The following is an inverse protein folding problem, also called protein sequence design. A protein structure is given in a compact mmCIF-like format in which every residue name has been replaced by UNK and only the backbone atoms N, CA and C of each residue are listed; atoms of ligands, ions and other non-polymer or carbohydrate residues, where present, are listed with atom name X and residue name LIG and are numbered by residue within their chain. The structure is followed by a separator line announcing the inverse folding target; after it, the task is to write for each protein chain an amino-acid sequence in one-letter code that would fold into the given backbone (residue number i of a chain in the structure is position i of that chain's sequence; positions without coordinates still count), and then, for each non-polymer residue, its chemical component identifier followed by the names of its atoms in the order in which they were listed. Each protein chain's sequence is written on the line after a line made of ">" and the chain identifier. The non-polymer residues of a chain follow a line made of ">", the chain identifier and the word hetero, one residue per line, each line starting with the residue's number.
data_IF_557515576621
#
_entry.id   IF_557515576621
#
_cell.length_a   1.000
_cell.length_b   1.000
_cell.length_c   1.000
_cell.angle_alpha   90.00
_cell.angle_beta   90.00
_cell.angle_gamma   90.00
#
_symmetry.space_group_name_H-M   'P 1'
#
loop_
_entity.id
_entity.type
_entity.pdbx_description
1 polymer ?
#
# COMPACT_ATOMS: atom_id res chain seq x y z
N UNK A 1 -16.86 -42.71 -3.37
CA UNK A 1 -16.37 -41.61 -3.31
C UNK A 1 -16.30 -40.79 -3.49
N UNK A 2 -16.33 -40.52 -5.01
CA UNK A 2 -16.13 -39.54 -5.87
C UNK A 2 -16.84 -38.78 -6.95
N UNK A 3 -18.04 -39.70 -6.49
CA UNK A 3 -19.07 -38.87 -7.44
C UNK A 3 -20.10 -38.08 -6.99
N UNK A 4 -19.74 -37.95 -5.86
CA UNK A 4 -21.00 -36.33 -4.78
C UNK A 4 -20.12 -35.06 -4.91
N UNK A 5 -18.75 -35.00 -4.94
CA UNK A 5 -18.39 -33.13 -4.91
C UNK A 5 -18.43 -32.84 -6.10
N UNK A 6 -18.56 -33.55 -7.26
CA UNK A 6 -19.05 -33.09 -8.91
C UNK A 6 -20.50 -32.42 -9.09
N UNK A 7 -21.14 -33.48 -8.29
CA UNK A 7 -22.84 -32.84 -8.34
C UNK A 7 -23.06 -31.89 -7.59
N UNK A 8 -22.43 -31.30 -6.40
CA UNK A 8 -22.44 -30.46 -5.82
C UNK A 8 -21.99 -29.27 -6.22
N UNK A 9 -21.12 -29.28 -7.04
CA UNK A 9 -20.17 -27.84 -7.57
C UNK A 9 -21.63 -27.50 -8.52
N UNK A 10 -21.79 -28.30 -9.76
CA UNK A 10 -22.53 -28.36 -10.72
C UNK A 10 -23.97 -27.47 -9.89
N UNK A 11 -24.67 -27.77 -8.60
CA UNK A 11 -25.69 -27.41 -8.14
C UNK A 11 -25.32 -26.34 -7.51
N UNK A 12 -24.57 -25.83 -7.21
CA UNK A 12 -24.39 -24.46 -6.86
C UNK A 12 -23.58 -23.47 -8.17
N UNK A 13 -23.17 -23.99 -9.04
CA UNK A 13 -23.00 -23.09 -10.12
C UNK A 13 -24.54 -22.39 -10.94
N UNK A 14 -25.30 -23.35 -10.46
CA UNK A 14 -26.47 -23.39 -11.06
C UNK A 14 -27.39 -22.46 -10.36
N UNK A 15 -27.64 -22.31 -8.94
CA UNK A 15 -28.12 -21.78 -8.44
C UNK A 15 -27.88 -20.09 -8.20
N UNK A 16 -26.32 -20.12 -8.05
CA UNK A 16 -25.49 -18.58 -8.34
C UNK A 16 -25.81 -17.93 -9.88
N UNK A 17 -26.27 -18.71 -11.02
CA UNK A 17 -26.61 -18.28 -12.33
C UNK A 17 -27.76 -17.74 -12.37
N UNK A 18 -29.08 -18.06 -11.59
CA UNK A 18 -30.25 -18.18 -11.60
C UNK A 18 -30.67 -16.87 -10.57
N UNK A 19 -29.91 -16.66 -9.73
CA UNK A 19 -29.84 -15.41 -8.65
C UNK A 19 -29.30 -14.10 -9.12
N UNK A 20 -28.39 -14.30 -10.25
CA UNK A 20 -27.25 -13.15 -11.07
C UNK A 20 -28.82 -12.78 -11.98
N UNK A 21 -29.45 -13.39 -12.46
CA UNK A 21 -30.45 -13.25 -13.33
C UNK A 21 -31.59 -12.70 -13.37
N UNK A 22 -31.83 -13.02 -11.94
CA UNK A 22 -33.20 -12.40 -11.57
C UNK A 22 -32.80 -10.83 -10.84
N UNK A 23 -31.72 -10.83 -10.23
CA UNK A 23 -31.27 -9.40 -9.41
C UNK A 23 -31.29 -8.36 -10.68
N UNK A 24 -30.59 -9.03 -12.12
CA UNK A 24 -30.63 -8.38 -13.27
C UNK A 24 -31.70 -7.50 -13.87
N UNK A 25 -32.81 -8.82 -13.58
CA UNK A 25 -34.19 -8.35 -13.90
C UNK A 25 -35.23 -7.46 -12.93
N UNK A 26 -34.53 -7.56 -11.95
CA UNK A 26 -35.01 -6.71 -10.78
C UNK A 26 -34.63 -5.10 -11.02
N UNK A 27 -33.64 -4.88 -11.46
CA UNK A 27 -32.84 -3.56 -11.70
C UNK A 27 -33.65 -3.24 -12.61
N UNK A 28 -33.59 -3.34 -14.06
CA UNK A 28 -34.28 -2.95 -15.42
C UNK A 28 -35.81 -2.84 -15.12
N UNK A 29 -36.40 -3.06 -14.36
CA UNK A 29 -38.25 -3.23 -14.11
C UNK A 29 -38.90 -1.84 -12.53
N UNK A 30 -38.11 -0.62 -12.23
CA UNK A 30 -37.77 0.00 -11.88
C UNK A 30 -38.72 1.32 -12.52
N UNK A 31 -40.06 1.84 -12.43
CA UNK A 31 -40.27 2.82 -13.45
C UNK A 31 -39.56 3.91 -12.64
N UNK A 32 -39.34 5.58 -13.09
CA UNK A 32 -39.44 6.35 -12.43
C UNK A 32 -40.56 6.82 -12.34
N UNK A 33 -41.54 7.63 -10.82
CA UNK A 33 -42.52 8.40 -10.44
C UNK A 33 -42.48 9.50 -10.24
N UNK A 34 -41.83 10.30 -11.52
CA UNK A 34 -42.34 11.75 -11.15
C UNK A 34 -43.62 11.92 -11.09
N UNK A 35 -43.93 12.61 -9.40
CA UNK A 35 -45.44 12.12 -8.73
C UNK A 35 -45.59 13.90 -8.67
N UNK A 36 -46.11 14.40 -9.83
CA UNK A 36 -46.86 16.09 -10.13
C UNK A 36 -47.55 16.25 -9.06
N UNK A 37 -47.19 17.07 -8.32
CA UNK A 37 -48.04 17.54 -7.19
C UNK A 37 -49.32 18.54 -7.47
N UNK A 38 -49.72 19.05 -8.28
CA UNK A 38 -51.04 20.06 -8.61
C UNK A 38 -52.17 19.43 -7.39
N UNK A 39 -52.18 20.83 -6.43
CA UNK A 39 -53.79 21.23 -6.42
C UNK A 39 -53.87 20.58 -4.52
N UNK A 40 -53.83 21.47 -3.71
CA UNK A 40 -55.37 21.43 -2.45
C UNK A 40 -54.92 23.14 -2.56
N UNK A 41 -55.87 23.77 -1.90
CA UNK A 41 -56.34 24.88 -1.77
C UNK A 41 -56.08 26.27 -0.40
N UNK A 42 -55.12 27.07 -0.67
CA UNK A 42 -54.95 27.87 0.26
C UNK A 42 -55.69 28.79 0.47
N UNK A 43 -56.33 29.16 1.61
CA UNK A 43 -57.66 30.44 1.82
C UNK A 43 -55.99 30.73 2.46
N UNK A 44 -55.98 32.19 2.20
CA UNK A 44 -55.46 33.91 2.78
C UNK A 44 -55.68 34.26 3.81
N UNK A 45 -54.83 33.89 4.50
CA UNK A 45 -54.94 34.41 5.98
C UNK A 45 -54.14 35.58 6.09
N UNK A 46 -54.71 37.10 6.36
CA UNK A 46 -53.77 38.33 6.35
C UNK A 46 -53.25 38.47 7.97
N UNK A 47 -51.62 38.93 7.97
CA UNK A 47 -51.44 39.71 8.69
C UNK A 47 -50.63 40.47 8.47
N UNK A 48 -50.27 42.06 9.54
CA UNK A 48 -50.29 42.99 8.75
C UNK A 48 -49.08 43.94 8.43
N UNK A 49 -49.14 44.95 7.80
CA UNK A 49 -47.87 45.50 7.48
C UNK A 49 -47.29 46.42 8.90
N UNK A 50 -46.06 46.12 9.04
CA UNK A 50 -44.83 47.38 9.68
C UNK A 50 -43.69 48.02 9.14
N UNK A 51 -43.95 48.99 8.83
CA UNK A 51 -42.85 50.43 7.94
C UNK A 51 -41.55 50.16 8.97
N UNK A 52 -40.57 50.29 7.83
CA UNK A 52 -39.28 50.37 8.08
C UNK A 52 -38.08 51.39 9.30
N UNK A 53 -37.43 50.91 9.60
CA UNK A 53 -36.32 51.56 11.10
C UNK A 53 -34.79 51.54 10.13
N UNK A 54 -34.62 52.56 9.88
CA UNK A 54 -32.86 52.50 9.05
C UNK A 54 -32.22 52.16 10.21
N UNK A 55 -30.91 51.25 9.46
CA UNK A 55 -29.76 51.00 10.30
C UNK A 55 -28.33 50.92 9.34
N UNK A 56 -27.38 51.58 8.90
CA UNK A 56 -26.27 51.90 8.35
C UNK A 56 -25.51 50.14 8.05
N UNK A 57 -25.46 50.22 6.82
CA UNK A 57 -24.76 48.80 6.19
C UNK A 57 -23.51 49.29 6.09
N UNK A 58 -22.40 48.75 7.46
CA UNK A 58 -20.79 48.52 6.80
C UNK A 58 -21.07 47.24 5.64
N UNK A 59 -19.62 47.04 4.76
CA UNK A 59 -19.88 46.00 3.70
C UNK A 59 -19.41 44.74 4.04
N UNK A 60 -20.06 43.91 4.15
CA UNK A 60 -19.74 42.48 4.21
C UNK A 60 -19.35 42.40 3.18
N UNK A 61 -18.30 41.51 3.34
CA UNK A 61 -17.73 40.55 2.20
C UNK A 61 -17.91 39.45 1.63
N UNK A 62 -19.10 39.85 0.43
CA UNK A 62 -19.95 38.75 -0.28
C UNK A 62 -19.39 37.62 -0.58
N UNK A 63 -19.30 36.91 -0.14
CA UNK A 63 -19.16 35.14 0.17
C UNK A 63 -20.19 34.47 -1.69
N UNK A 64 -19.42 34.59 -2.65
CA UNK A 64 -19.95 34.19 -3.60
C UNK A 64 -20.37 32.57 -3.49
N UNK A 65 -22.01 32.68 -4.73
CA UNK A 65 -22.44 31.46 -4.41
C UNK A 65 -21.91 30.35 -4.80
N UNK A 66 -22.12 29.49 -4.37
CA UNK A 66 -21.43 27.89 -4.13
C UNK A 66 -21.57 27.38 -5.52
N UNK A 67 -22.84 27.64 -6.29
CA UNK A 67 -22.98 26.90 -8.16
C UNK A 67 -22.46 27.80 -9.11
N UNK A 68 -22.33 28.87 -8.90
CA UNK A 68 -21.23 30.14 -9.91
C UNK A 68 -19.85 29.52 -9.87
N UNK A 69 -19.28 28.88 -8.95
CA UNK A 69 -18.36 28.38 -8.37
C UNK A 69 -17.73 27.05 -9.30
N UNK A 70 -18.73 25.88 -9.06
CA UNK A 70 -18.57 24.86 -9.63
C UNK A 70 -18.07 24.64 -11.12
N UNK A 71 -18.84 25.27 -12.27
CA UNK A 71 -18.19 25.56 -13.94
C UNK A 71 -16.72 26.19 -14.09
N UNK A 72 -16.34 27.04 -13.26
CA UNK A 72 -15.13 27.49 -13.11
C UNK A 72 -13.86 26.93 -12.55
N UNK A 73 -14.38 25.67 -11.56
CA UNK A 73 -13.86 25.11 -11.07
C UNK A 73 -13.54 23.36 -11.99
N UNK A 74 -14.58 22.89 -13.02
CA UNK A 74 -14.65 22.34 -13.96
C UNK A 74 -13.61 22.35 -15.23
N UNK A 75 -13.14 24.02 -15.56
CA UNK A 75 -12.63 24.58 -16.50
C UNK A 75 -11.00 24.52 -16.10
N UNK A 76 -10.71 24.87 -14.80
CA UNK A 76 -9.48 25.09 -14.64
C UNK A 76 -8.64 23.18 -14.43
N UNK A 77 -9.56 21.95 -13.88
CA UNK A 77 -9.56 20.81 -14.13
C UNK A 77 -9.33 20.40 -15.48
N UNK A 78 -9.99 20.76 -16.38
CA UNK A 78 -9.72 20.66 -17.76
C UNK A 78 -8.85 21.35 -18.45
N UNK A 79 -8.51 22.41 -18.43
CA UNK A 79 -6.90 22.85 -18.56
C UNK A 79 -5.50 22.18 -18.59
N UNK A 80 -5.79 21.71 -16.91
CA UNK A 80 -4.88 21.02 -16.32
C UNK A 80 -4.39 19.47 -17.23
N UNK A 81 -5.60 19.18 -17.35
CA UNK A 81 -5.73 17.69 -18.12
C UNK A 81 -4.79 17.93 -19.72
N UNK A 82 -5.64 19.03 -20.11
CA UNK A 82 -5.51 19.08 -21.77
C UNK A 82 -3.70 19.34 -21.70
N UNK A 83 -3.13 20.44 -20.67
CA UNK A 83 -1.43 20.48 -20.63
C UNK A 83 -0.84 19.26 -20.26
N UNK A 84 -1.29 18.27 -19.83
CA UNK A 84 -0.99 16.65 -19.37
C UNK A 84 -0.94 16.40 -20.42
N UNK A 85 -1.58 16.12 -21.31
CA UNK A 85 -2.38 14.81 -22.63
C UNK A 85 -0.99 15.81 -23.71
N UNK A 86 -1.31 17.11 -23.71
CA UNK A 86 -0.14 17.83 -25.00
C UNK A 86 1.33 17.59 -24.04
N UNK A 87 1.79 17.10 -23.47
CA UNK A 87 2.95 17.12 -22.88
C UNK A 87 3.76 15.63 -23.15
N UNK A 88 2.61 15.00 -22.67
CA UNK A 88 2.70 13.26 -22.31
C UNK A 88 2.57 12.85 -24.33
N UNK A 89 2.18 13.25 -25.01
CA UNK A 89 1.80 12.73 -26.18
C UNK A 89 2.90 13.96 -27.30
N UNK A 90 3.95 14.94 -26.95
CA UNK A 90 4.39 16.05 -27.91
C UNK A 90 5.91 16.11 -27.41
N UNK A 91 6.22 15.34 -26.04
CA UNK A 91 7.75 15.20 -25.92
C UNK A 91 7.97 13.41 -25.52
N UNK A 92 9.42 13.07 -25.35
CA UNK A 92 9.79 11.54 -24.66
C UNK A 92 10.81 12.07 -23.59
N UNK A 93 11.07 10.78 -22.96
CA UNK A 93 11.97 10.31 -21.91
C UNK A 93 12.02 11.75 -20.99
N UNK A 94 13.22 11.79 -20.77
CA UNK A 94 13.03 12.69 -19.26
C UNK A 94 12.61 13.64 -19.31
N UNK A 95 12.93 14.49 -20.75
CA UNK A 95 12.07 15.96 -20.79
C UNK A 95 10.10 15.70 -20.57
N UNK A 96 9.66 14.38 -21.07
CA UNK A 96 8.31 14.36 -20.93
C UNK A 96 7.93 14.35 -19.27
N UNK A 97 8.95 13.38 -18.68
CA UNK A 97 8.60 13.11 -17.44
C UNK A 97 8.67 14.41 -16.66
N UNK A 98 9.71 15.47 -16.85
CA UNK A 98 10.10 16.78 -15.87
C UNK A 98 9.20 17.62 -16.14
N UNK A 99 8.27 17.56 -17.70
CA UNK A 99 7.25 18.57 -17.50
C UNK A 99 5.94 17.88 -17.17
N UNK A 100 5.70 16.51 -17.16
CA UNK A 100 4.41 16.53 -16.39
C UNK A 100 4.68 16.25 -15.21
N UNK A 101 6.04 16.27 -14.43
CA UNK A 101 5.88 16.52 -13.20
C UNK A 101 5.90 17.82 -12.51
N UNK A 102 6.26 18.54 -13.33
CA UNK A 102 5.95 20.21 -13.19
C UNK A 102 4.77 20.41 -13.18
N UNK A 103 3.44 20.06 -14.72
CA UNK A 103 2.34 20.46 -14.68
C UNK A 103 1.51 19.57 -12.72
N UNK A 104 1.93 18.55 -12.79
CA UNK A 104 0.96 17.96 -11.46
C UNK A 104 1.81 18.39 -10.17
N UNK A 105 2.95 19.54 -9.79
CA UNK A 105 3.13 20.29 -8.77
C UNK A 105 2.26 21.82 -9.01
N UNK A 106 1.95 21.91 -10.27
CA UNK A 106 1.36 23.64 -10.14
C UNK A 106 -0.59 23.24 -9.94
N UNK A 107 -0.51 21.80 -10.66
CA UNK A 107 -2.10 21.52 -10.22
C UNK A 107 -2.28 21.56 -8.96
N UNK A 108 -1.27 20.79 -7.59
CA UNK A 108 -1.44 20.95 -6.07
C UNK A 108 -1.35 21.87 -5.54
N UNK A 109 -0.29 22.88 -6.24
CA UNK A 109 -0.48 24.43 -5.63
C UNK A 109 -1.68 24.99 -5.94
N UNK A 110 -2.43 24.79 -6.76
CA UNK A 110 -3.75 25.70 -7.35
C UNK A 110 -5.09 25.09 -6.55
N UNK A 111 -4.74 23.92 -6.82
CA UNK A 111 -6.25 23.50 -5.84
C UNK A 111 -5.66 23.15 -4.66
N UNK A 112 -4.72 22.98 -3.81
CA UNK A 112 -4.90 22.97 -2.71
C UNK A 112 -5.53 21.61 -2.63
N UNK A 113 -5.98 21.77 -1.10
CA UNK A 113 -7.14 20.24 -0.61
C UNK A 113 -8.23 20.90 -0.98
N UNK A 114 -8.69 20.44 -2.22
CA UNK A 114 -10.10 20.69 -2.44
C UNK A 114 -10.50 20.09 -3.70
N UNK A 115 -11.95 20.18 -4.22
CA UNK A 115 -12.37 18.89 -4.88
C UNK A 115 -11.66 18.72 -6.39
N UNK A 116 -11.02 19.81 -6.95
CA UNK A 116 -10.50 19.76 -7.97
C UNK A 116 -9.29 18.78 -7.95
N UNK A 117 -8.55 19.37 -6.84
CA UNK A 117 -7.31 17.99 -6.38
C UNK A 117 -7.76 16.61 -6.94
N UNK A 118 -8.96 16.18 -6.53
CA UNK A 118 -9.57 15.21 -6.18
C UNK A 118 -9.62 14.37 -7.27
N UNK A 119 -10.64 15.50 -8.67
CA UNK A 119 -11.07 15.16 -10.08
C UNK A 119 -9.93 15.28 -10.89
N UNK A 120 -8.55 15.98 -10.43
CA UNK A 120 -7.45 15.53 -11.53
C UNK A 120 -6.68 14.43 -10.99
N UNK A 121 -6.67 13.98 -9.84
CA UNK A 121 -6.47 12.72 -9.00
C UNK A 121 -7.11 11.50 -10.04
N UNK A 122 -7.77 11.44 -10.36
CA UNK A 122 -8.96 10.89 -10.89
C UNK A 122 -9.03 10.31 -12.11
N UNK A 123 -8.53 11.71 -12.80
CA UNK A 123 -7.77 12.36 -14.50
C UNK A 123 -6.97 11.03 -14.65
N UNK A 124 -5.71 11.29 -13.78
CA UNK A 124 -4.90 10.71 -13.53
C UNK A 124 -4.81 9.35 -13.47
N UNK A 125 -5.74 8.91 -12.64
CA UNK A 125 -5.75 7.56 -13.07
C UNK A 125 -6.74 6.71 -14.11
N UNK A 126 -7.81 7.40 -14.52
CA UNK A 126 -8.15 7.30 -15.88
C UNK A 126 -7.04 7.35 -17.10
N UNK A 127 -6.45 8.42 -16.78
CA UNK A 127 -5.22 8.54 -17.91
C UNK A 127 -4.02 7.28 -18.31
N UNK A 128 -4.04 6.36 -17.38
CA UNK A 128 -2.60 5.65 -16.96
C UNK A 128 -1.38 5.84 -16.48
N UNK A 129 -1.61 6.60 -16.04
CA UNK A 129 -0.08 8.17 -15.29
C UNK A 129 0.38 7.58 -14.33
N UNK A 130 0.58 5.95 -14.53
CA UNK A 130 0.95 5.15 -12.98
C UNK A 130 2.11 6.07 -12.14
N UNK A 131 3.05 6.58 -12.85
CA UNK A 131 4.42 6.53 -12.44
C UNK A 131 4.12 8.14 -11.81
N UNK A 132 3.48 9.15 -12.75
CA UNK A 132 2.92 10.59 -11.70
C UNK A 132 2.13 10.81 -10.77
N UNK A 133 0.82 9.72 -10.89
CA UNK A 133 0.15 9.88 -10.19
C UNK A 133 1.17 8.88 -8.53
N UNK A 134 1.84 8.07 -8.81
CA UNK A 134 2.50 6.98 -7.97
C UNK A 134 2.95 8.17 -7.03
N UNK A 135 4.42 9.34 -7.95
CA UNK A 135 4.77 10.17 -7.68
C UNK A 135 4.54 11.15 -6.81
N UNK A 136 2.85 11.70 -7.00
CA UNK A 136 2.13 12.52 -6.54
C UNK A 136 2.03 12.38 -4.92
N UNK A 137 1.07 10.92 -4.64
CA UNK A 137 0.89 10.51 -3.55
C UNK A 137 1.64 10.48 -2.79
N UNK A 138 3.14 9.81 -3.31
CA UNK A 138 4.25 9.41 -1.98
C UNK A 138 4.87 11.29 -1.50
N UNK A 139 4.69 12.04 -3.15
CA UNK A 139 6.47 12.66 -2.77
C UNK A 139 5.31 14.51 -3.00
N UNK A 140 4.35 14.36 -3.92
CA UNK A 140 3.92 15.50 -4.47
C UNK A 140 2.81 16.44 -3.75
N UNK A 141 2.40 15.61 -2.74
CA UNK A 141 0.94 16.42 -1.55
C UNK A 141 2.02 16.07 0.01
N UNK A 142 2.95 16.45 -0.10
CA UNK A 142 3.50 16.20 1.30
C UNK A 142 3.28 17.61 2.29
N UNK A 143 3.27 18.87 1.36
CA UNK A 143 2.68 19.98 1.79
C UNK A 143 1.78 20.50 1.75
N UNK A 144 0.72 19.78 1.30
CA UNK A 144 -0.65 20.07 1.54
C UNK A 144 -0.70 19.34 3.17
N UNK A 145 0.03 18.50 3.72
CA UNK A 145 0.01 17.92 5.04
C UNK A 145 0.77 18.24 6.29
N UNK A 146 1.64 19.52 5.57
CA UNK A 146 2.52 20.48 6.50
C UNK A 146 2.14 21.35 6.78
N UNK A 147 2.45 21.97 8.14
CA UNK A 147 2.44 23.42 8.07
C UNK A 147 0.89 24.17 8.08
N UNK A 148 0.33 25.17 7.83
CA UNK A 148 -0.55 25.67 8.44
C UNK A 148 -2.18 25.50 7.38
N UNK A 149 -2.07 24.86 6.69
CA UNK A 149 -2.89 24.18 5.69
C UNK A 149 -3.54 22.61 6.26
N UNK A 150 -2.21 22.04 6.72
CA UNK A 150 -2.58 20.38 7.68
C UNK A 150 -3.67 19.97 7.91
N UNK A 151 -4.05 21.05 8.77
CA UNK A 151 -6.06 21.00 9.42
C UNK A 151 -7.20 20.91 8.43
N UNK A 152 -7.29 21.77 7.41
CA UNK A 152 -7.91 21.26 6.51
C UNK A 152 -7.92 20.17 5.39
N UNK A 153 -6.24 20.08 5.30
CA UNK A 153 -6.37 19.25 4.12
C UNK A 153 -6.49 17.38 5.10
N UNK A 154 -6.43 17.34 6.16
CA UNK A 154 -6.28 16.28 6.94
C UNK A 154 -8.30 16.37 6.59
N UNK A 155 -8.43 17.16 6.53
CA UNK A 155 -10.47 17.39 6.43
C UNK A 155 -10.65 16.85 5.56
N UNK A 156 -10.28 16.99 4.54
CA UNK A 156 -10.21 16.97 2.89
C UNK A 156 -10.16 15.90 2.17
N UNK A 157 -9.16 15.02 2.95
CA UNK A 157 -8.89 13.63 2.54
C UNK A 157 -10.07 12.48 2.51
N UNK A 158 -11.05 12.56 3.57
CA UNK A 158 -11.58 11.75 3.88
C UNK A 158 -13.35 12.30 3.20
N UNK A 159 -13.24 13.47 2.44
CA UNK A 159 -14.14 13.19 1.54
C UNK A 159 -13.67 12.60 -0.43
N UNK A 160 -12.51 11.92 -0.22
CA UNK A 160 -12.12 10.66 -0.98
C UNK A 160 -13.25 9.73 -0.98
N UNK A 161 -14.36 9.51 -2.38
CA UNK A 161 -15.18 8.37 -2.39
C UNK A 161 -14.12 7.28 -3.05
N UNK A 162 -13.22 7.30 -3.14
CA UNK A 162 -12.50 5.86 -3.60
C UNK A 162 -11.48 5.52 -2.30
N UNK A 163 -11.38 3.99 -2.14
CA UNK A 163 -11.18 3.42 -0.81
C UNK A 163 -9.91 3.72 -1.08
N UNK A 164 -9.29 2.96 -1.93
CA UNK A 164 -7.96 3.19 -1.95
C UNK A 164 -7.25 4.63 -2.32
N UNK A 165 -7.87 5.70 -2.64
CA UNK A 165 -7.09 6.63 -2.97
C UNK A 165 -6.99 7.20 -1.22
N UNK A 166 -7.89 7.18 -1.02
CA UNK A 166 -8.55 7.83 0.56
C UNK A 166 -7.18 6.88 1.46
N UNK A 167 -6.96 5.60 1.36
CA UNK A 167 -5.93 5.02 2.34
C UNK A 167 -4.83 5.71 2.08
N UNK A 168 -4.13 5.69 0.46
CA UNK A 168 -3.04 6.42 0.02
C UNK A 168 -3.04 7.72 0.80
N UNK A 169 -4.16 8.70 0.80
CA UNK A 169 -4.01 10.08 1.23
C UNK A 169 -4.16 9.82 2.85
N UNK A 170 -4.23 8.84 3.59
CA UNK A 170 -4.22 8.65 5.11
C UNK A 170 -3.10 8.27 5.17
N UNK A 171 -1.81 7.76 4.58
CA UNK A 171 -0.90 7.26 4.70
C UNK A 171 0.09 8.67 4.71
N UNK A 172 -0.15 9.11 3.35
CA UNK A 172 0.71 10.81 3.53
C UNK A 172 0.31 11.90 4.46
N UNK A 173 -0.82 11.71 4.76
CA UNK A 173 -1.47 12.65 5.80
C UNK A 173 -0.70 12.32 7.16
N UNK A 174 -0.12 11.05 7.35
CA UNK A 174 0.42 10.63 8.27
C UNK A 174 1.68 10.29 8.52
N UNK A 175 2.46 10.53 7.48
CA UNK A 175 4.14 10.77 7.30
C UNK A 175 4.43 12.15 7.31
N UNK A 176 3.12 13.28 7.18
CA UNK A 176 3.16 14.34 7.55
C UNK A 176 3.08 15.12 8.20
N UNK A 177 2.47 14.36 9.52
CA UNK A 177 1.75 15.08 10.43
C UNK A 177 2.79 15.65 11.39
N UNK A 178 2.74 17.02 11.98
CA UNK A 178 3.71 17.35 12.93
C UNK A 178 2.62 17.88 14.42
N UNK A 179 3.83 18.32 15.22
CA UNK A 179 2.81 18.85 16.30
C UNK A 179 2.49 17.91 17.00
N UNK A 180 1.63 18.63 18.23
CA UNK A 180 0.69 17.45 19.27
C UNK A 180 -0.22 17.28 18.42
N UNK A 181 -1.35 16.50 19.06
CA UNK A 181 -2.90 16.55 18.40
C UNK A 181 -2.80 15.00 17.64
N UNK A 182 -1.64 14.17 17.76
CA UNK A 182 -2.00 12.91 16.63
C UNK A 182 -2.97 11.85 17.11
N UNK A 183 -3.10 11.81 18.60
CA UNK A 183 -3.95 11.32 18.93
C UNK A 183 -5.51 10.90 18.63
N UNK A 184 -5.55 12.93 19.39
CA UNK A 184 -7.16 12.72 19.28
C UNK A 184 -7.64 12.97 17.71
N UNK A 185 -6.97 13.13 16.57
CA UNK A 185 -7.12 13.46 14.76
C UNK A 185 -7.62 12.02 14.71
N UNK A 186 -6.55 10.96 14.98
CA UNK A 186 -6.59 9.33 15.02
C UNK A 186 -7.88 8.92 15.90
N UNK A 187 -8.66 9.67 16.81
CA UNK A 187 -9.14 8.94 17.23
C UNK A 187 -10.59 9.94 16.74
N UNK A 188 -11.09 10.93 16.29
CA UNK A 188 -11.45 11.64 15.83
C UNK A 188 -12.10 11.37 14.27
N UNK A 189 -10.84 10.55 14.00
CA UNK A 189 -11.29 10.16 12.34
C UNK A 189 -12.34 9.06 12.21
N UNK A 190 -12.32 8.38 13.87
CA UNK A 190 -13.69 7.26 13.91
C UNK A 190 -13.87 6.20 12.82
N UNK A 191 -15.15 6.14 13.40
CA UNK A 191 -15.83 4.92 12.06
C UNK A 191 -15.78 5.81 10.63
N UNK A 192 -16.02 7.33 10.43
CA UNK A 192 -16.49 7.44 9.34
C UNK A 192 -15.60 7.35 8.06
N UNK A 193 -13.86 7.66 8.55
CA UNK A 193 -13.03 6.86 7.50
C UNK A 193 -12.74 5.76 7.02
N UNK A 194 -13.63 4.59 7.91
CA UNK A 194 -13.17 3.60 7.79
C UNK A 194 -11.94 2.70 8.24
N UNK A 195 -11.95 1.81 8.89
CA UNK A 195 -10.60 0.86 9.66
C UNK A 195 -9.40 1.16 8.53
N UNK A 196 -9.84 0.74 7.54
CA UNK A 196 -8.30 0.93 5.96
C UNK A 196 -7.82 2.32 6.60
N UNK A 197 -8.45 3.69 6.36
CA UNK A 197 -7.67 4.62 6.25
C UNK A 197 -6.84 5.01 7.40
N UNK A 198 -7.56 4.67 8.94
CA UNK A 198 -7.34 4.65 9.98
C UNK A 198 -5.79 4.14 10.30
N UNK A 199 -5.80 3.00 9.59
CA UNK A 199 -4.60 1.83 9.77
C UNK A 199 -3.54 3.00 8.67
N UNK A 200 -3.79 3.39 8.02
CA UNK A 200 -3.03 4.10 6.75
C UNK A 200 -2.50 5.43 7.39
N UNK A 201 -3.31 6.16 8.33
CA UNK A 201 -3.02 7.35 8.77
C UNK A 201 -1.57 6.87 9.85
N UNK A 202 -1.64 6.09 10.84
CA UNK A 202 -1.21 5.05 11.70
C UNK A 202 -0.43 4.45 11.55
N UNK A 203 0.03 3.90 10.03
CA UNK A 203 1.16 3.24 9.71
C UNK A 203 2.00 4.35 9.14
N UNK A 204 1.64 5.03 8.71
CA UNK A 204 2.44 6.60 7.83
C UNK A 204 2.90 7.35 9.01
N UNK A 205 2.72 7.40 10.09
CA UNK A 205 2.85 8.83 10.95
C UNK A 205 4.15 7.72 11.96
N UNK A 206 4.19 6.24 12.20
CA UNK A 206 5.08 5.50 12.66
C UNK A 206 6.16 5.41 11.64
N UNK A 207 5.70 4.80 10.64
CA UNK A 207 7.08 4.79 9.67
C UNK A 207 7.59 6.40 9.87
N UNK A 208 7.19 7.36 9.53
CA UNK A 208 8.14 8.19 10.13
C UNK A 208 8.88 8.45 11.00
N UNK A 209 8.26 8.19 12.44
CA UNK A 209 8.71 8.46 13.65
C UNK A 209 10.15 7.36 13.98
N UNK A 210 9.94 6.13 13.07
CA UNK A 210 10.71 4.87 13.22
C UNK A 210 12.11 5.39 12.23
N UNK A 211 11.96 6.74 12.05
CA UNK A 211 13.42 6.72 11.28
C UNK A 211 14.34 7.41 12.04
N UNK A 212 13.86 7.91 12.98
CA UNK A 212 14.77 8.17 14.58
C UNK A 212 14.53 7.96 16.15
N UNK A 213 13.34 7.52 15.74
CA UNK A 213 13.00 6.71 17.47
C UNK A 213 12.17 5.45 17.13
N UNK A 214 12.53 4.70 17.01
CA UNK A 214 11.45 2.82 16.51
C UNK A 214 11.54 2.30 17.34
N UNK A 215 11.74 3.33 19.06
CA UNK A 215 11.44 2.19 20.19
C UNK A 215 9.37 3.21 20.75
N UNK A 216 9.76 4.87 20.67
CA UNK A 216 8.59 5.40 20.05
C UNK A 216 7.77 4.94 19.38
N UNK A 217 7.75 4.79 18.01
CA UNK A 217 6.89 3.71 17.32
C UNK A 217 6.46 3.32 17.05
N UNK A 218 7.41 2.04 17.91
CA UNK A 218 6.25 0.61 18.30
C UNK A 218 5.54 0.75 19.33
N UNK A 219 6.17 1.63 20.32
CA UNK A 219 5.19 1.61 21.21
C UNK A 219 3.80 2.57 21.10
N UNK A 220 3.89 3.98 20.24
CA UNK A 220 2.45 4.26 19.79
C UNK A 220 1.53 3.38 18.77
N UNK A 221 2.36 3.03 18.02
CA UNK A 221 1.68 1.72 17.15
C UNK A 221 0.97 0.73 17.73
N UNK A 222 1.44 -0.09 19.29
CA UNK A 222 0.52 -0.90 19.54
C UNK A 222 -0.16 0.08 20.24
N UNK A 223 0.07 0.85 21.24
CA UNK A 223 -1.12 1.81 21.83
C UNK A 223 -2.29 2.10 21.41
N UNK A 224 -2.27 2.32 20.28
CA UNK A 224 -3.06 3.22 19.57
C UNK A 224 -3.71 1.84 17.87
N UNK A 225 -3.22 0.47 17.52
CA UNK A 225 -3.92 -0.47 17.05
C UNK A 225 -4.38 -1.49 17.65
N UNK A 226 -4.28 -2.09 19.11
CA UNK A 226 -5.05 -2.94 19.58
C UNK A 226 -6.02 -2.64 20.20
N UNK A 227 -7.08 -1.41 20.54
CA UNK A 227 -8.17 -1.27 20.99
C UNK A 227 -8.75 -0.77 19.67
N UNK A 228 -8.30 -1.17 18.94
CA UNK A 228 -9.60 -0.95 17.42
C UNK A 228 -9.53 -2.07 16.21
N UNK A 229 -8.74 -3.23 16.72
CA UNK A 229 -8.65 -3.98 15.44
C UNK A 229 -7.62 -4.09 14.36
N UNK A 230 -6.52 -3.06 14.56
CA UNK A 230 -5.85 -2.66 13.37
C UNK A 230 -5.05 -3.62 13.63
N UNK A 231 -4.28 -4.27 11.41
CA UNK A 231 -3.87 -5.93 11.71
C UNK A 231 -2.20 -5.06 11.88
N UNK A 232 -1.77 -6.39 12.07
CA UNK A 232 0.01 -5.70 12.14
C UNK A 232 0.76 -5.68 10.52
N UNK A 233 -0.31 -5.60 9.56
CA UNK A 233 0.31 -5.14 8.24
C UNK A 233 0.94 -3.70 8.34
N UNK A 234 0.52 -2.78 9.65
CA UNK A 234 1.27 -2.02 9.11
C UNK A 234 2.03 -1.81 10.28
N UNK A 235 2.62 -2.44 11.12
CA UNK A 235 3.77 -2.36 12.00
C UNK A 235 4.45 -3.42 11.67
N UNK A 236 4.33 -4.05 10.12
CA UNK A 236 5.52 -4.54 9.57
C UNK A 236 6.14 -3.43 8.54
N UNK A 237 5.63 -2.29 7.92
CA UNK A 237 6.05 -1.30 7.31
C UNK A 237 6.95 0.00 8.36
N UNK A 238 6.42 -0.30 9.57
CA UNK A 238 6.97 0.68 10.66
C UNK A 238 8.88 -0.25 11.10
N UNK A 239 8.38 -1.39 11.33
CA UNK A 239 9.45 -1.82 11.34
C UNK A 239 10.85 -2.39 10.12
N UNK A 240 10.16 -2.20 8.97
CA UNK A 240 11.32 -2.19 8.00
C UNK A 240 12.02 -0.96 7.93
N UNK A 241 12.21 0.39 8.13
CA UNK A 241 12.50 1.29 8.35
C UNK A 241 13.39 1.83 9.35
N UNK A 242 14.04 0.61 10.27
CA UNK A 242 14.63 0.91 11.40
C UNK A 242 15.77 1.13 11.47
N UNK A 243 16.40 1.86 11.83
CA UNK A 243 18.15 2.58 11.76
C UNK A 243 18.94 1.62 11.87
N UNK A 244 20.51 1.52 11.17
CA UNK A 244 21.22 0.65 11.01
C UNK A 244 21.96 0.27 12.97
N UNK A 245 21.64 1.37 13.90
CA UNK A 245 21.90 1.17 14.94
C UNK A 245 21.38 0.85 15.85
N UNK A 246 19.75 0.32 15.47
CA UNK A 246 18.88 -0.10 16.04
C UNK A 246 18.98 -1.60 17.08
N UNK A 247 18.80 -1.51 18.16
CA UNK A 247 18.31 -2.53 19.04
C UNK A 247 17.55 -4.05 17.98
N UNK A 248 17.99 -4.80 17.21
CA UNK A 248 17.31 -5.64 16.06
C UNK A 248 16.96 -6.45 17.60
N UNK A 249 17.73 -7.46 18.01
CA UNK A 249 17.51 -8.10 18.89
C UNK A 249 16.42 -8.16 20.14
N UNK A 250 16.24 -6.30 20.58
CA UNK A 250 15.75 -6.05 21.56
C UNK A 250 13.81 -6.11 20.99
N UNK A 251 13.69 -5.60 19.59
CA UNK A 251 12.45 -5.56 19.16
C UNK A 251 12.08 -6.41 18.62
N UNK A 252 12.97 -7.92 18.16
CA UNK A 252 12.45 -9.33 17.79
C UNK A 252 11.67 -10.04 19.11
N UNK A 253 12.29 -9.56 20.18
CA UNK A 253 11.83 -10.18 21.65
C UNK A 253 10.57 -9.78 21.79
N UNK A 254 9.78 -8.47 21.69
CA UNK A 254 8.68 -7.83 21.78
C UNK A 254 7.69 -8.25 20.73
N UNK A 255 8.21 -8.89 19.24
CA UNK A 255 7.09 -9.58 18.42
C UNK A 255 6.39 -10.26 19.38
N UNK A 256 5.15 -10.25 19.66
CA UNK A 256 4.80 -11.10 20.62
C UNK A 256 4.16 -12.54 19.81
N UNK A 257 4.52 -13.69 19.85
CA UNK A 257 3.50 -14.49 19.21
C UNK A 257 2.11 -14.50 19.24
N UNK A 258 1.78 -13.68 17.95
CA UNK A 258 0.16 -14.07 17.34
C UNK A 258 -0.21 -15.66 16.38
N UNK A 259 -1.57 -15.27 16.11
CA UNK A 259 -1.82 -16.23 14.70
C UNK A 259 -0.56 -16.10 13.62
N UNK A 260 -0.21 -17.19 13.41
CA UNK A 260 0.93 -17.45 12.52
C UNK A 260 1.46 -16.68 11.06
N UNK A 261 0.96 -15.82 10.86
CA UNK A 261 0.60 -14.90 9.71
C UNK A 261 0.93 -13.54 10.21
N UNK A 262 0.45 -12.69 10.90
CA UNK A 262 0.69 -11.60 11.44
C UNK A 262 2.65 -11.39 12.18
N UNK A 263 2.83 -12.29 13.03
CA UNK A 263 4.02 -11.88 13.67
C UNK A 263 5.00 -12.44 13.04
N UNK A 264 4.85 -13.07 11.91
CA UNK A 264 5.62 -13.65 10.98
C UNK A 264 6.00 -12.54 9.77
N UNK A 265 4.98 -11.77 9.32
CA UNK A 265 5.30 -10.86 8.02
C UNK A 265 6.38 -9.75 9.16
N UNK A 266 5.89 -9.38 10.64
CA UNK A 266 6.42 -8.63 11.44
C UNK A 266 7.87 -8.93 11.52
N UNK A 267 8.46 -9.73 12.29
CA UNK A 267 9.40 -10.33 11.84
C UNK A 267 10.42 -10.12 10.48
N UNK A 268 9.39 -10.79 9.77
CA UNK A 268 10.41 -10.87 7.95
C UNK A 268 10.46 -9.20 7.62
N UNK A 269 9.84 -8.03 8.40
CA UNK A 269 10.17 -6.77 7.80
C UNK A 269 11.37 -6.43 8.88
N UNK A 270 11.55 -6.84 9.85
CA UNK A 270 12.29 -6.76 10.71
C UNK A 270 14.23 -6.62 10.58
N UNK A 271 14.03 -8.29 10.17
CA UNK A 271 14.89 -9.43 9.48
C UNK A 271 15.18 -8.70 7.89
N UNK A 272 14.58 -7.81 7.35
CA UNK A 272 14.79 -6.79 6.14
C UNK A 272 15.86 -5.86 6.82
N UNK A 273 15.05 -5.49 7.49
CA UNK A 273 15.80 -3.76 7.94
C UNK A 273 17.10 -4.33 8.69
N UNK A 274 17.07 -5.76 9.42
CA UNK A 274 18.38 -5.30 10.22
C UNK A 274 19.47 -6.10 8.91
N UNK A 275 19.22 -6.91 8.21
CA UNK A 275 20.23 -7.50 7.28
C UNK A 275 20.57 -6.48 6.23
N UNK A 276 19.73 -5.62 6.03
CA UNK A 276 20.68 -4.10 5.35
C UNK A 276 22.13 -3.84 5.49
N UNK A 277 22.16 -3.67 6.89
CA UNK A 277 23.06 -3.37 7.23
C UNK A 277 24.13 -3.74 8.73
N UNK A 278 23.51 -5.43 9.20
CA UNK A 278 23.95 -6.40 9.79
C UNK A 278 23.60 -8.00 9.32
N UNK A 279 23.67 -8.08 8.13
CA UNK A 279 22.85 -9.59 7.84
C UNK A 279 23.79 -10.98 8.82
N UNK A 280 24.64 -10.48 9.01
CA UNK A 280 25.58 -12.05 9.79
C UNK A 280 24.71 -11.70 11.08
N UNK A 281 24.37 -10.89 11.69
CA UNK A 281 23.32 -11.17 13.07
C UNK A 281 21.93 -11.44 13.03
N UNK A 282 21.38 -10.82 11.86
CA UNK A 282 20.32 -11.27 11.22
C UNK A 282 20.17 -12.30 10.88
N UNK A 283 21.08 -13.18 10.00
CA UNK A 283 21.30 -14.86 9.93
C UNK A 283 21.47 -15.59 11.17
N UNK A 284 22.37 -15.09 12.45
CA UNK A 284 22.61 -15.73 13.44
C UNK A 284 21.42 -15.67 14.01
N UNK A 285 20.36 -14.65 13.99
CA UNK A 285 19.33 -14.59 14.71
C UNK A 285 18.13 -15.49 14.29
N UNK A 286 18.17 -15.50 13.30
CA UNK A 286 17.16 -16.74 12.23
C UNK A 286 17.78 -18.01 12.59
N UNK A 287 18.89 -18.57 12.90
CA UNK A 287 19.38 -19.93 13.04
C UNK A 287 19.53 -20.26 14.38
N UNK A 288 19.62 -19.30 15.55
CA UNK A 288 19.37 -19.54 17.00
C UNK A 288 18.17 -19.74 17.55
N UNK A 289 17.52 -18.97 16.64
CA UNK A 289 15.76 -19.14 17.12
C UNK A 289 15.19 -19.51 16.37
N UNK A 290 15.04 -21.60 15.90
CA UNK A 290 14.01 -22.04 15.27
C UNK A 290 12.58 -22.46 15.94
N UNK A 291 12.35 -22.18 16.91
CA UNK A 291 11.03 -22.29 17.62
C UNK A 291 10.23 -20.84 17.40
N UNK A 292 11.17 -19.38 17.17
CA UNK A 292 10.51 -18.37 17.03
C UNK A 292 9.53 -17.80 15.35
N UNK A 293 11.13 -17.95 15.03
CA UNK A 293 11.68 -18.08 13.41
C UNK A 293 11.49 -19.02 12.41
N UNK A 294 10.36 -18.95 11.65
CA UNK A 294 10.68 -20.27 10.60
C UNK A 294 11.56 -19.99 9.91
N UNK A 295 12.35 -21.40 9.60
CA UNK A 295 13.43 -21.12 8.31
C UNK A 295 13.27 -20.74 7.42
N UNK A 296 12.44 -20.36 7.11
CA UNK A 296 11.96 -19.91 5.39
C UNK A 296 12.33 -18.13 5.23
N UNK A 297 12.59 -17.66 6.62
CA UNK A 297 12.63 -16.57 6.62
C UNK A 297 14.31 -16.11 6.44
N UNK A 298 14.92 -16.68 6.81
CA UNK A 298 16.31 -17.15 5.96
C UNK A 298 16.67 -16.44 4.39
N UNK A 299 15.29 -17.09 4.23
CA UNK A 299 15.79 -16.46 1.86
C UNK A 299 15.32 -15.09 2.15
N UNK A 300 14.91 -14.02 3.42
CA UNK A 300 14.28 -13.04 3.40
C UNK A 300 15.72 -12.31 3.41
N UNK A 301 16.63 -12.58 4.62
CA UNK A 301 17.81 -12.33 5.21
C UNK A 301 19.11 -12.29 4.05
N UNK A 302 18.51 -13.67 3.34
CA UNK A 302 20.01 -13.81 2.14
C UNK A 302 19.78 -12.96 0.74
N UNK A 303 18.79 -12.53 0.57
CA UNK A 303 17.89 -11.64 -0.53
C UNK A 303 18.28 -10.71 -0.42
N UNK A 304 18.09 -9.84 1.15
CA UNK A 304 18.88 -8.42 1.03
C UNK A 304 20.38 -8.84 1.25
N UNK A 305 21.11 -9.70 1.60
CA UNK A 305 22.74 -9.56 2.11
C UNK A 305 23.22 -9.93 0.19
N UNK A 306 22.59 -10.64 -0.38
CA UNK A 306 23.04 -10.50 -1.67
C UNK A 306 23.07 -10.14 -2.71
N UNK A 307 22.06 -8.91 -2.43
CA UNK A 307 22.01 -7.16 -3.23
C UNK A 307 23.22 -6.62 -2.58
N UNK A 308 23.63 -6.58 -1.78
CA UNK A 308 24.80 -5.99 -1.20
C UNK A 308 26.15 -6.50 -1.46
N UNK A 309 26.17 -7.81 -1.16
CA UNK A 309 27.76 -8.65 -1.26
C UNK A 309 27.14 -10.37 -1.54
N UNK A 310 27.01 -10.83 -2.28
CA UNK A 310 26.19 -12.36 -2.72
C UNK A 310 27.36 -13.39 -2.75
N UNK A 311 28.79 -12.58 -2.63
CA UNK A 311 29.76 -13.53 -2.32
C UNK A 311 30.11 -13.76 -0.70
N UNK A 312 29.95 -13.00 0.34
CA UNK A 312 29.91 -13.01 1.31
C UNK A 312 28.56 -13.92 1.90
N UNK A 313 27.59 -13.43 1.58
CA UNK A 313 26.27 -14.29 1.48
C UNK A 313 26.69 -15.92 1.47
N UNK A 314 26.91 -16.25 0.12
CA UNK A 314 27.66 -17.32 0.08
C UNK A 314 28.86 -18.44 1.05
N UNK A 315 29.74 -17.43 1.25
CA UNK A 315 30.90 -17.82 2.31
C UNK A 315 30.06 -18.09 3.29
N UNK A 316 29.56 -17.39 3.94
CA UNK A 316 28.68 -17.69 5.51
C UNK A 316 28.02 -18.49 5.22
N UNK A 317 27.11 -18.54 4.33
CA UNK A 317 25.94 -19.90 4.10
C UNK A 317 26.28 -21.09 3.99
N UNK A 318 27.98 -21.27 3.67
CA UNK A 318 28.77 -22.60 3.54
C UNK A 318 29.69 -23.37 4.57
N UNK A 319 29.86 -22.27 5.45
CA UNK A 319 30.28 -22.22 6.72
C UNK A 319 29.05 -22.36 7.83
N UNK A 320 28.18 -21.95 7.53
CA UNK A 320 26.99 -22.57 8.29
C UNK A 320 26.95 -23.93 8.45
N UNK A 321 26.68 -24.45 10.22
CA UNK A 321 25.35 -25.81 10.60
C UNK A 321 24.51 -26.13 9.15
N UNK A 322 24.40 -27.46 8.84
CA UNK A 322 23.35 -27.74 7.89
C UNK A 322 22.24 -27.87 9.17
N UNK A 323 21.04 -27.01 8.32
CA UNK A 323 19.75 -26.80 8.40
C UNK A 323 18.66 -26.37 8.31
N UNK A 324 17.28 -26.53 8.61
CA UNK A 324 16.33 -26.28 7.40
C UNK A 324 17.37 -24.24 7.25
N UNK A 325 17.28 -23.47 8.36
CA UNK A 325 17.50 -22.36 7.71
C UNK A 325 18.30 -22.19 6.73
N UNK A 326 19.81 -23.04 7.10
CA UNK A 326 20.76 -22.55 5.86
C UNK A 326 20.28 -23.32 4.75
N UNK A 327 19.66 -24.27 4.74
CA UNK A 327 18.71 -24.41 3.03
C UNK A 327 18.25 -23.47 2.74
N UNK A 328 17.17 -22.57 3.51
CA UNK A 328 16.31 -21.84 2.95
C UNK A 328 17.13 -20.45 2.75
N UNK A 329 18.94 -20.70 2.94
CA UNK A 329 19.75 -19.42 2.78
C UNK A 329 20.48 -19.89 1.50
N UNK A 330 20.66 -21.32 1.27
CA UNK A 330 20.96 -21.71 -0.29
C UNK A 330 19.57 -21.45 -0.75
N UNK A 331 18.81 -21.59 -1.12
CA UNK A 331 17.40 -21.53 -1.74
C UNK A 331 17.33 -20.12 -2.41
N UNK A 332 17.99 -19.01 -1.53
CA UNK A 332 17.71 -17.57 -1.65
C UNK A 332 18.79 -17.20 -2.43
N UNK A 333 19.86 -17.81 -2.48
CA UNK A 333 21.24 -17.21 -3.36
C UNK A 333 20.98 -17.95 -4.67
N UNK A 334 20.59 -19.70 -4.56
CA UNK A 334 19.94 -19.78 -5.96
C UNK A 334 18.91 -19.00 -6.81
N UNK A 335 17.81 -18.59 -5.97
CA UNK A 335 16.87 -17.30 -6.41
C UNK A 335 17.73 -16.10 -7.10
N UNK A 336 18.77 -15.97 -6.39
CA UNK A 336 19.67 -14.54 -6.46
C UNK A 336 19.90 -14.99 -7.69
N UNK A 337 20.77 -15.67 -8.36
CA UNK A 337 21.31 -16.19 -9.58
C UNK A 337 20.94 -16.36 -10.60
N UNK A 338 19.46 -17.18 -10.30
CA UNK A 338 18.95 -18.26 -11.38
C UNK A 338 18.45 -17.16 -12.95
N UNK A 339 18.64 -16.00 -12.86
CA UNK A 339 18.64 -15.12 -13.99
C UNK A 339 19.69 -15.09 -14.73
N UNK A 340 20.70 -14.65 -13.63
CA UNK A 340 21.94 -13.81 -14.06
C UNK A 340 23.01 -14.92 -14.17
N UNK A 341 22.61 -16.33 -14.07
CA UNK A 341 24.37 -16.84 -13.60
C UNK A 341 23.61 -18.33 -13.25
N UNK A 342 22.86 -18.96 -14.15
CA UNK A 342 21.48 -20.05 -14.15
C UNK A 342 22.71 -21.16 -13.73
N UNK A 343 23.84 -21.52 -14.23
CA UNK A 343 25.05 -22.45 -13.24
C UNK A 343 25.12 -22.42 -12.04
N UNK A 344 25.80 -20.73 -11.72
CA UNK A 344 25.69 -20.79 -10.63
C UNK A 344 24.41 -20.69 -9.66
N UNK A 345 23.47 -20.62 -9.92
CA UNK A 345 22.33 -20.79 -9.37
C UNK A 345 22.10 -22.51 -8.65
N UNK A 346 22.52 -23.12 -10.03
CA UNK A 346 22.57 -24.47 -9.62
C UNK A 346 23.19 -25.04 -8.77
N UNK A 347 24.85 -24.11 -8.69
CA UNK A 347 25.75 -24.72 -7.74
C UNK A 347 25.19 -24.75 -6.09
N UNK A 348 24.62 -23.74 -5.83
CA UNK A 348 23.62 -23.56 -4.40
C UNK A 348 22.50 -24.56 -4.50
N UNK A 349 21.77 -25.09 -5.23
CA UNK A 349 21.40 -26.28 -5.69
C UNK A 349 21.52 -27.23 -5.08
N UNK A 350 22.80 -27.46 -5.34
CA UNK A 350 23.45 -29.03 -4.50
C UNK A 350 23.68 -28.65 -3.53
N UNK A 351 23.79 -27.67 -3.06
CA UNK A 351 24.08 -27.46 -1.47
C UNK A 351 23.32 -27.27 -0.15
N UNK A 352 21.98 -27.53 -1.12
CA UNK A 352 20.63 -27.72 -0.53
C UNK A 352 20.64 -29.16 0.25
N UNK A 353 20.81 -29.47 1.71
CA UNK A 353 20.33 -30.77 1.94
C UNK A 353 18.96 -31.70 2.11
N UNK A 354 18.32 -30.78 2.57
CA UNK A 354 17.00 -31.62 2.65
C UNK A 354 16.43 -31.68 1.26
N UNK A 355 16.26 -32.85 0.74
CA UNK A 355 15.98 -33.91 -0.82
C UNK A 355 15.14 -32.77 -1.42
N UNK A 356 13.61 -32.91 -0.75
CA UNK A 356 12.26 -31.86 -0.81
C UNK A 356 12.87 -30.43 -0.93
N UNK A 357 13.33 -29.82 -0.30
CA UNK A 357 13.38 -28.47 -1.05
C UNK A 357 14.70 -28.35 -2.19
N UNK A 358 15.63 -29.25 -2.15
CA UNK A 358 16.57 -29.36 -3.26
C UNK A 358 15.90 -29.43 -5.06
N UNK A 359 14.97 -30.13 -4.82
CA UNK A 359 14.26 -30.89 -6.01
C UNK A 359 13.17 -29.50 -6.32
N UNK A 360 12.74 -29.07 -5.22
CA UNK A 360 11.86 -27.91 -5.46
C UNK A 360 12.34 -26.24 -6.19
N UNK A 361 13.51 -26.17 -5.61
CA UNK A 361 14.34 -25.20 -6.04
C UNK A 361 15.04 -25.24 -7.37
N UNK A 362 15.62 -26.88 -7.54
CA UNK A 362 16.20 -27.16 -8.84
C UNK A 362 14.85 -27.06 -9.90
N UNK A 363 13.91 -27.47 -9.69
CA UNK A 363 13.02 -27.71 -10.87
C UNK A 363 12.93 -25.91 -11.45
N UNK A 364 12.43 -25.12 -10.46
CA UNK A 364 12.72 -23.56 -10.46
C UNK A 364 13.66 -22.99 -11.67
N UNK A 365 15.18 -23.52 -10.93
CA UNK A 365 16.01 -23.13 -11.53
C UNK A 365 16.36 -23.26 -12.98
N UNK A 366 15.87 -24.79 -13.40
CA UNK A 366 16.12 -25.00 -14.47
C UNK A 366 15.14 -25.35 -15.22
N UNK A 367 13.79 -24.47 -14.89
CA UNK A 367 12.46 -23.63 -15.83
C UNK A 367 13.31 -22.29 -16.18
N UNK A 368 13.93 -21.41 -15.28
CA UNK A 368 14.66 -20.47 -16.16
C UNK A 368 15.54 -20.89 -16.94
N UNK A 369 16.16 -21.40 -16.12
CA UNK A 369 18.05 -21.67 -17.05
C UNK A 369 17.92 -22.44 -18.57
N UNK A 370 16.58 -23.11 -19.19
CA UNK A 370 16.30 -23.24 -20.00
C UNK A 370 15.52 -22.53 -20.81
N UNK A 371 15.41 -21.37 -20.59
CA UNK A 371 15.05 -20.15 -21.59
C UNK A 371 16.37 -19.45 -22.57
N UNK A 372 17.32 -19.71 -21.96
CA UNK A 372 19.23 -19.49 -22.08
C UNK A 372 19.37 -20.72 -22.75
N UNK A 373 19.44 -21.59 -21.96
CA UNK A 373 20.21 -23.02 -22.23
C UNK A 373 19.07 -24.22 -21.99
N UNK A 374 18.79 -25.23 -22.42
CA UNK A 374 18.25 -26.16 -22.40
C UNK A 374 18.66 -27.34 -22.26
N UNK A 375 19.57 -27.44 -23.25
CA UNK A 375 20.85 -28.57 -23.05
C UNK A 375 21.59 -29.09 -22.01
N UNK A 376 22.39 -27.59 -21.42
CA UNK A 376 22.62 -27.68 -19.92
C UNK A 376 21.78 -27.60 -18.93
N UNK A 377 20.33 -27.22 -18.65
CA UNK A 377 19.57 -27.55 -17.41
C UNK A 377 19.11 -28.63 -17.66
N UNK A 378 19.11 -29.17 -18.77
CA UNK A 378 18.25 -30.85 -18.97
C UNK A 378 18.85 -31.62 -18.39
N UNK A 379 20.54 -31.62 -18.78
CA UNK A 379 21.70 -32.31 -18.53
C UNK A 379 21.58 -32.19 -17.10
N UNK A 380 21.76 -30.89 -16.20
CA UNK A 380 21.95 -31.08 -15.06
C UNK A 380 20.76 -31.38 -14.10
N UNK A 381 19.26 -31.45 -14.87
CA UNK A 381 18.01 -31.81 -13.76
C UNK A 381 18.21 -33.47 -13.96
N UNK A 382 18.69 -34.19 -15.12
CA UNK A 382 18.80 -35.53 -15.12
C UNK A 382 19.90 -35.91 -14.40
N UNK A 383 20.71 -35.14 -13.63
CA UNK A 383 21.81 -35.49 -12.82
C UNK A 383 21.34 -35.32 -11.65
N UNK A 384 19.99 -34.67 -11.32
CA UNK A 384 20.20 -34.98 -10.09
C UNK A 384 19.57 -35.93 -9.32
N UNK A 385 20.46 -36.36 -7.63
CA UNK A 385 19.48 -37.57 -7.62
C UNK A 385 18.20 -37.63 -7.31
N UNK A 386 17.81 -39.05 -8.03
CA UNK A 386 16.10 -39.52 -7.65
C UNK A 386 16.50 -40.15 -6.32
N UNK A 387 15.51 -39.88 -5.70
CA UNK A 387 15.11 -40.12 -4.24
C UNK A 387 14.23 -40.99 -4.50
#
# INVERSE_FOLDING_TARGET
>A
MIKSKTLINLVTILVLGVAGVLCYRMWQVRPSQEESLSELPVTPAQIPATQPGAATQTPVKESVPLAATRPVIAAAVVDFARRWQEADTGLQGTARDAKLRSITTDAVTRFGAGPELLAYLNFLAASGAVTERQWLLTEGLGSLFSGPAAKEARTWLLTAGDEKLREQLCRQAGRMFEGPGFTEYFEAMGVAAGLHCQASLLTGYCVTMAKSDPESALRVYKELAYPKRIDNTGMAHVMLVFPADSDFPKFASEIKEDSMTLAKRARASLLTAWAMTKPEDAAGYVMGNPAKVHADQMAVVVKQWAQSSPDAAAEWLTQAPTSPARDQGMVGLARYWQIKNPQKAWDFVKLVADPQTRRAIAARVVFEWRKSDPTAADSAWAALPRE
#
